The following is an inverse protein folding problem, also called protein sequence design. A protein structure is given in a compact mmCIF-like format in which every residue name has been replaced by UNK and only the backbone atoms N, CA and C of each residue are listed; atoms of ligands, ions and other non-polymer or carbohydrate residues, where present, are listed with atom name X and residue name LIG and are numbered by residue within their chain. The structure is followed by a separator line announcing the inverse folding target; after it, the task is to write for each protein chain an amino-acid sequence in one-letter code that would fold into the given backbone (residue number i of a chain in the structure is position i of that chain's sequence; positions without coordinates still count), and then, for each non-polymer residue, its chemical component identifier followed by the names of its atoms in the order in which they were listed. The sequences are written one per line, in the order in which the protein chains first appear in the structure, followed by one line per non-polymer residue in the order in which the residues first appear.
data_IF_129709280720
#
_entry.id   IF_129709280720
#
_cell.length_a   1.000
_cell.length_b   1.000
_cell.length_c   1.000
_cell.angle_alpha   90.00
_cell.angle_beta   90.00
_cell.angle_gamma   90.00
#
_symmetry.space_group_name_H-M   'P 1'
#
loop_
_entity.id
_entity.type
_entity.pdbx_description
1 polymer ?
#
# COMPACT_ATOMS: atom_id res chain seq x y z
N UNK A 1 -54.37 -5.82 -5.07
CA UNK A 1 -53.83 -6.59 -6.17
C UNK A 1 -53.29 -5.72 -7.50
N UNK A 2 -54.17 -4.48 -7.96
CA UNK A 2 -53.68 -3.27 -8.03
C UNK A 2 -52.85 -2.84 -6.87
N UNK A 3 -52.22 -1.46 -6.66
CA UNK A 3 -51.69 -1.33 -5.81
C UNK A 3 -50.13 -2.34 -5.59
N UNK A 4 -50.20 -3.64 -5.23
CA UNK A 4 -49.08 -4.48 -5.55
C UNK A 4 -48.50 -4.62 -6.74
N UNK A 5 -49.43 -4.29 -7.73
CA UNK A 5 -48.78 -4.44 -9.14
C UNK A 5 -48.00 -3.37 -9.94
N UNK A 6 -48.45 -2.34 -9.14
CA UNK A 6 -47.46 -1.04 -9.54
C UNK A 6 -46.27 -1.10 -8.74
N UNK A 7 -45.98 -1.45 -7.59
CA UNK A 7 -45.17 -1.33 -6.67
C UNK A 7 -44.10 -2.12 -7.24
N UNK A 8 -44.34 -3.46 -7.79
CA UNK A 8 -44.11 -4.89 -8.90
C UNK A 8 -43.70 -4.38 -9.69
N UNK A 9 -44.32 -3.23 -10.65
CA UNK A 9 -43.51 -2.56 -11.94
C UNK A 9 -42.67 -1.87 -11.62
N UNK A 10 -42.72 -0.63 -10.71
CA UNK A 10 -41.98 0.03 -10.41
C UNK A 10 -40.26 -0.75 -9.72
N UNK A 11 -40.18 -2.40 -9.15
CA UNK A 11 -39.24 -2.86 -8.95
C UNK A 11 -38.93 -3.55 -10.30
N UNK A 12 -39.42 -4.02 -11.23
CA UNK A 12 -38.97 -4.11 -12.83
C UNK A 12 -37.82 -3.00 -12.99
N UNK A 13 -38.59 -2.03 -13.08
CA UNK A 13 -38.35 -0.55 -13.47
C UNK A 13 -36.69 -0.50 -13.09
N UNK A 14 -36.72 -0.65 -11.69
CA UNK A 14 -35.34 -0.27 -11.20
C UNK A 14 -34.47 -1.38 -11.51
N UNK A 15 -34.91 -2.83 -11.43
CA UNK A 15 -34.10 -3.79 -12.33
C UNK A 15 -33.84 -3.87 -13.54
N UNK A 16 -34.04 -2.74 -14.57
CA UNK A 16 -34.11 -1.99 -16.18
C UNK A 16 -34.92 -3.63 -16.71
N UNK A 17 -35.88 -4.45 -15.81
CA UNK A 17 -36.74 -5.33 -16.93
C UNK A 17 -38.21 -4.21 -16.88
N UNK A 18 -37.53 -3.83 -18.47
CA UNK A 18 -38.91 -2.31 -18.81
C UNK A 18 -39.76 -3.51 -19.78
N UNK A 19 -39.85 -4.57 -20.20
CA UNK A 19 -40.69 -5.48 -21.08
C UNK A 19 -41.59 -5.87 -19.93
N UNK A 20 -41.14 -6.36 -18.91
CA UNK A 20 -41.63 -7.35 -17.98
C UNK A 20 -43.08 -6.04 -16.68
N UNK A 21 -42.55 -4.93 -17.11
CA UNK A 21 -42.89 -3.36 -16.35
C UNK A 21 -44.01 -3.16 -16.95
N UNK A 22 -43.80 -2.58 -18.45
CA UNK A 22 -44.69 -2.91 -19.33
C UNK A 22 -45.89 -3.61 -19.28
N UNK A 23 -45.59 -4.86 -19.80
CA UNK A 23 -46.84 -6.56 -19.79
C UNK A 23 -47.38 -6.30 -18.48
N UNK A 24 -46.79 -6.05 -17.26
CA UNK A 24 -47.61 -5.83 -16.22
C UNK A 24 -48.68 -5.01 -15.90
N UNK A 25 -48.27 -3.67 -16.23
CA UNK A 25 -48.99 -2.39 -16.23
C UNK A 25 -50.21 -2.58 -17.48
N UNK A 26 -49.95 -3.02 -18.60
CA UNK A 26 -50.91 -3.20 -19.47
C UNK A 26 -51.94 -4.00 -19.21
N UNK A 27 -51.39 -4.88 -18.64
CA UNK A 27 -52.85 -6.17 -18.04
C UNK A 27 -53.80 -5.82 -17.02
N UNK A 28 -53.31 -4.59 -16.49
CA UNK A 28 -54.37 -3.65 -15.46
C UNK A 28 -54.37 -2.33 -15.48
N UNK A 29 -53.99 -1.93 -16.47
CA UNK A 29 -54.68 -0.31 -17.19
C UNK A 29 -56.41 -0.13 -16.68
N UNK A 30 -57.00 -0.97 -16.66
CA UNK A 30 -58.39 -0.72 -16.32
C UNK A 30 -58.18 -0.49 -14.59
N UNK A 31 -57.70 -0.56 -14.06
CA UNK A 31 -57.62 -1.01 -12.61
C UNK A 31 -57.18 0.88 -11.69
N UNK A 32 -56.24 1.56 -13.20
CA UNK A 32 -55.27 2.56 -12.60
C UNK A 32 -55.40 3.75 -13.43
N UNK A 33 -56.64 3.97 -13.75
CA UNK A 33 -57.49 5.45 -14.28
C UNK A 33 -57.43 6.33 -13.49
N UNK A 34 -56.85 7.79 -13.95
CA UNK A 34 -56.42 8.70 -13.09
C UNK A 34 -55.23 9.00 -12.59
N UNK A 35 -54.46 7.36 -12.58
CA UNK A 35 -52.93 7.45 -11.34
C UNK A 35 -51.67 8.20 -12.22
N UNK A 36 -51.24 9.20 -11.52
CA UNK A 36 -50.07 9.67 -12.00
C UNK A 36 -48.97 8.46 -11.99
N UNK A 37 -48.59 7.90 -11.10
CA UNK A 37 -47.37 7.33 -10.90
C UNK A 37 -47.68 5.84 -11.62
N UNK A 38 -48.95 5.50 -12.14
CA UNK A 38 -48.90 4.18 -13.14
C UNK A 38 -48.43 5.16 -14.91
N UNK A 39 -49.33 5.70 -14.92
CA UNK A 39 -48.48 6.56 -16.21
C UNK A 39 -47.32 7.13 -16.68
N UNK A 40 -46.67 7.36 -15.29
CA UNK A 40 -45.67 7.95 -15.15
C UNK A 40 -44.23 6.94 -15.43
N UNK A 41 -44.62 5.74 -14.79
CA UNK A 41 -43.44 4.37 -14.74
C UNK A 41 -44.23 4.00 -15.99
N UNK A 42 -45.15 3.32 -16.76
CA UNK A 42 -45.29 2.95 -18.00
C UNK A 42 -45.11 4.19 -18.77
N UNK A 43 -45.21 4.98 -19.63
CA UNK A 43 -44.36 6.16 -19.73
C UNK A 43 -42.58 5.98 -19.77
N UNK A 44 -42.23 6.20 -18.89
CA UNK A 44 -40.85 5.79 -18.31
C UNK A 44 -40.49 4.07 -19.09
N UNK A 45 -40.76 3.76 -18.30
CA UNK A 45 -40.60 1.73 -18.86
C UNK A 45 -40.36 1.70 -21.10
N UNK A 46 -41.55 2.69 -21.34
CA UNK A 46 -41.53 2.50 -22.91
C UNK A 46 -40.56 3.30 -23.28
N UNK A 47 -39.96 4.50 -22.84
CA UNK A 47 -39.09 5.59 -23.20
C UNK A 47 -38.06 4.49 -23.33
N UNK A 48 -37.23 4.14 -22.39
CA UNK A 48 -36.05 3.33 -21.87
C UNK A 48 -36.41 1.76 -23.07
N UNK A 49 -37.40 1.42 -23.11
CA UNK A 49 -37.55 0.22 -24.58
C UNK A 49 -37.44 1.32 -25.43
N UNK A 50 -37.52 2.36 -26.02
CA UNK A 50 -37.56 3.21 -26.91
C UNK A 50 -38.75 3.38 -27.75
N UNK A 51 -39.44 3.17 -27.30
CA UNK A 51 -41.22 3.20 -27.89
C UNK A 51 -41.36 4.53 -27.68
N UNK A 52 -40.86 5.35 -28.18
CA UNK A 52 -41.29 7.05 -27.94
C UNK A 52 -42.66 7.24 -27.89
N UNK A 53 -43.31 6.63 -28.77
CA UNK A 53 -44.43 6.61 -29.52
C UNK A 53 -46.01 6.89 -28.36
N UNK A 54 -45.89 5.26 -27.73
CA UNK A 54 -45.89 4.72 -26.17
C UNK A 54 -46.00 6.09 -25.15
N UNK A 55 -44.53 5.65 -25.26
CA UNK A 55 -43.67 7.17 -23.74
C UNK A 55 -44.64 8.31 -24.16
N UNK A 56 -44.98 9.31 -25.40
CA UNK A 56 -45.34 10.35 -25.47
C UNK A 56 -47.21 10.30 -24.86
N UNK A 57 -47.67 9.37 -25.04
CA UNK A 57 -48.87 9.01 -24.86
C UNK A 57 -49.57 9.31 -23.22
N UNK A 58 -48.89 8.37 -22.59
CA UNK A 58 -48.37 8.25 -20.92
C UNK A 58 -47.94 9.26 -20.70
N UNK A 59 -46.61 10.08 -20.68
CA UNK A 59 -46.64 11.34 -20.36
C UNK A 59 -47.42 12.79 -20.51
N UNK A 60 -48.30 12.41 -21.62
CA UNK A 60 -49.51 13.93 -21.71
C UNK A 60 -50.23 13.03 -20.76
N UNK A 61 -51.25 12.13 -20.79
CA UNK A 61 -52.00 11.66 -19.39
C UNK A 61 -51.70 11.61 -17.94
N UNK A 62 -50.35 11.55 -17.68
CA UNK A 62 -49.47 11.98 -16.15
C UNK A 62 -49.59 13.45 -16.37
N UNK A 63 -49.29 13.93 -17.34
CA UNK A 63 -49.53 15.72 -17.34
C UNK A 63 -51.11 16.36 -17.60
N UNK A 64 -51.82 15.88 -17.84
CA UNK A 64 -52.88 16.43 -17.27
C UNK A 64 -53.43 16.07 -15.98
N UNK A 65 -52.58 14.85 -15.11
CA UNK A 65 -53.18 14.95 -13.35
C UNK A 65 -51.90 16.05 -12.65
N UNK A 66 -50.99 15.88 -13.02
CA UNK A 66 -49.67 16.44 -12.64
C UNK A 66 -49.26 17.20 -12.96
N UNK A 67 -49.30 18.62 -13.02
CA UNK A 67 -49.02 19.75 -14.39
C UNK A 67 -47.11 20.24 -13.73
N UNK A 68 -46.54 19.97 -12.93
CA UNK A 68 -45.06 20.31 -12.11
C UNK A 68 -44.22 19.29 -11.60
N UNK A 69 -44.80 17.92 -12.04
CA UNK A 69 -43.88 17.30 -11.62
C UNK A 69 -42.32 16.76 -12.32
N UNK A 70 -41.25 16.90 -11.83
CA UNK A 70 -39.40 16.94 -12.33
C UNK A 70 -39.60 16.27 -13.25
N UNK A 71 -39.96 14.73 -12.72
CA UNK A 71 -39.60 13.63 -13.15
C UNK A 71 -40.38 13.99 -14.91
N UNK A 72 -41.77 13.81 -15.00
CA UNK A 72 -42.80 13.82 -16.07
C UNK A 72 -41.26 15.46 -16.71
N UNK A 73 -41.23 16.29 -16.52
CA UNK A 73 -40.90 17.10 -16.91
C UNK A 73 -39.52 17.05 -17.92
N UNK A 74 -39.08 16.60 -17.11
CA UNK A 74 -37.22 15.48 -17.67
C UNK A 74 -37.89 15.14 -18.86
N UNK A 75 -38.78 13.88 -18.50
CA UNK A 75 -39.12 12.67 -19.82
C UNK A 75 -39.65 12.95 -20.71
N UNK A 76 -40.22 14.51 -20.59
CA UNK A 76 -40.74 15.17 -21.81
C UNK A 76 -39.88 15.98 -22.45
N UNK A 77 -39.14 16.26 -21.68
CA UNK A 77 -37.55 16.97 -22.64
C UNK A 77 -36.35 16.51 -23.01
N UNK A 78 -36.44 14.81 -22.74
CA UNK A 78 -35.77 13.93 -23.24
C UNK A 78 -36.05 13.49 -24.36
N UNK A 79 -37.75 13.26 -24.84
CA UNK A 79 -38.30 12.63 -25.51
C UNK A 79 -38.43 14.16 -26.87
N UNK A 80 -37.98 15.31 -26.79
CA UNK A 80 -37.92 16.16 -27.64
C UNK A 80 -36.26 16.15 -28.00
N UNK A 81 -35.53 15.99 -26.80
CA UNK A 81 -34.30 15.97 -27.14
C UNK A 81 -34.05 14.62 -28.24
N UNK A 82 -34.54 13.14 -27.80
CA UNK A 82 -34.49 12.03 -29.26
C UNK A 82 -34.78 12.31 -30.33
N UNK A 83 -35.58 13.14 -30.67
CA UNK A 83 -36.07 13.93 -31.55
C UNK A 83 -35.14 15.29 -32.25
N UNK A 84 -34.33 15.80 -31.71
CA UNK A 84 -33.80 16.57 -32.20
C UNK A 84 -34.10 17.45 -31.89
N UNK A 85 -35.36 18.47 -31.56
CA UNK A 85 -35.87 19.44 -30.94
C UNK A 85 -35.46 20.07 -30.31
N UNK A 86 -33.88 20.56 -29.57
CA UNK A 86 -32.96 21.13 -29.21
C UNK A 86 -33.69 22.05 -28.77
N UNK A 87 -34.50 23.17 -28.97
CA UNK A 87 -34.87 24.24 -28.41
C UNK A 87 -35.69 24.09 -27.60
N UNK A 88 -36.96 23.27 -28.02
CA UNK A 88 -37.85 22.79 -27.01
C UNK A 88 -37.34 21.48 -25.79
N UNK A 89 -36.59 20.81 -26.63
CA UNK A 89 -35.64 20.16 -24.99
C UNK A 89 -35.00 21.30 -23.93
N UNK A 90 -34.75 22.01 -24.51
CA UNK A 90 -33.82 23.31 -23.95
C UNK A 90 -34.73 24.05 -23.00
N UNK A 91 -35.74 24.39 -23.56
CA UNK A 91 -37.16 25.06 -22.51
C UNK A 91 -37.31 24.15 -21.81
N UNK A 92 -37.60 22.84 -21.62
CA UNK A 92 -38.13 21.80 -20.82
C UNK A 92 -36.66 21.43 -19.59
N UNK A 93 -35.76 22.03 -20.12
CA UNK A 93 -34.62 21.39 -18.82
C UNK A 93 -34.43 22.62 -18.14
N UNK A 94 -34.44 24.28 -18.65
CA UNK A 94 -34.56 25.00 -17.82
C UNK A 94 -35.73 24.98 -17.31
N UNK A 95 -37.04 24.66 -17.34
CA UNK A 95 -38.19 23.97 -16.41
C UNK A 95 -37.65 23.77 -15.38
N UNK A 96 -36.82 22.73 -15.91
CA UNK A 96 -36.66 21.55 -14.35
C UNK A 96 -35.51 22.04 -13.74
N UNK A 97 -34.59 23.05 -14.11
CA UNK A 97 -33.57 23.82 -13.31
C UNK A 97 -34.12 24.69 -12.57
N UNK A 98 -35.12 25.50 -12.79
CA UNK A 98 -36.04 26.20 -12.34
C UNK A 98 -36.81 25.39 -11.29
N UNK A 99 -37.25 24.40 -11.27
CA UNK A 99 -38.26 23.12 -10.15
C UNK A 99 -36.99 22.93 -8.77
N UNK A 100 -35.87 22.39 -9.45
CA UNK A 100 -34.99 21.68 -9.02
C UNK A 100 -33.82 22.28 -9.37
N UNK A 101 -32.96 23.26 -8.84
CA UNK A 101 -31.54 23.63 -9.20
C UNK A 101 -30.04 22.94 -9.29
N UNK A 102 -30.57 21.98 -8.13
CA UNK A 102 -29.72 20.84 -8.15
C UNK A 102 -29.76 19.91 -8.94
N UNK A 103 -30.93 19.27 -9.82
CA UNK A 103 -31.25 18.17 -10.75
C UNK A 103 -30.13 18.26 -11.65
N UNK A 104 -29.21 17.14 -11.52
CA UNK A 104 -27.63 16.75 -12.06
C UNK A 104 -28.02 16.26 -13.89
N UNK A 105 -28.84 16.26 -13.80
CA UNK A 105 -29.79 14.98 -14.80
C UNK A 105 -29.79 16.38 -16.16
N UNK A 106 -30.54 17.62 -15.93
CA UNK A 106 -31.03 19.05 -16.40
C UNK A 106 -29.69 19.44 -16.71
N UNK A 107 -28.77 19.95 -15.84
CA UNK A 107 -27.71 20.29 -16.13
C UNK A 107 -26.32 19.84 -17.37
N UNK A 108 -26.48 18.42 -17.21
CA UNK A 108 -25.71 17.67 -18.12
C UNK A 108 -26.47 17.69 -19.37
N UNK A 109 -27.77 17.60 -19.23
CA UNK A 109 -28.43 17.87 -20.79
C UNK A 109 -28.14 18.64 -21.52
N UNK A 110 -28.21 19.69 -20.79
CA UNK A 110 -28.10 21.27 -20.70
C UNK A 110 -27.36 21.61 -21.73
N UNK A 111 -26.33 20.90 -20.52
CA UNK A 111 -24.60 21.16 -21.23
C UNK A 111 -23.97 20.33 -22.88
N UNK A 112 -24.89 19.13 -22.72
CA UNK A 112 -24.76 18.57 -23.84
C UNK A 112 -25.09 19.16 -25.00
N UNK A 113 -26.30 20.25 -25.05
CA UNK A 113 -27.17 20.40 -25.50
C UNK A 113 -26.29 21.91 -26.63
N UNK A 114 -26.04 22.42 -25.68
CA UNK A 114 -24.56 23.36 -25.77
C UNK A 114 -23.54 23.49 -26.32
N UNK A 115 -23.00 21.70 -26.06
CA UNK A 115 -21.72 21.49 -26.92
C UNK A 115 -21.81 20.59 -28.45
N UNK A 116 -22.55 19.64 -28.05
CA UNK A 116 -23.23 18.39 -29.14
C UNK A 116 -24.37 18.13 -29.38
N UNK A 117 -25.10 19.77 -29.83
CA UNK A 117 -27.01 19.62 -29.81
C UNK A 117 -26.86 19.56 -31.15
N UNK A 118 -25.81 19.44 -32.36
CA UNK A 118 -26.02 18.69 -33.43
C UNK A 118 -26.97 17.39 -33.64
N UNK A 119 -27.73 17.41 -34.89
CA UNK A 119 -29.12 16.11 -35.11
C UNK A 119 -28.03 15.15 -35.12
N UNK A 120 -27.09 15.09 -35.75
CA UNK A 120 -26.00 14.16 -36.09
C UNK A 120 -25.47 13.49 -34.84
N UNK A 121 -25.21 13.76 -33.97
CA UNK A 121 -24.24 13.98 -32.62
C UNK A 121 -25.85 13.13 -31.61
N UNK A 122 -26.89 13.83 -31.68
CA UNK A 122 -28.24 12.86 -31.05
C UNK A 122 -28.26 11.81 -31.69
N UNK A 123 -28.53 11.34 -32.84
CA UNK A 123 -28.56 10.24 -33.36
C UNK A 123 -27.60 9.44 -32.96
N UNK A 124 -26.24 9.37 -33.07
CA UNK A 124 -25.44 9.24 -32.51
C UNK A 124 -25.69 8.42 -31.07
N UNK A 125 -26.09 9.17 -30.36
CA UNK A 125 -26.51 9.08 -28.94
C UNK A 125 -27.50 8.49 -28.88
N UNK A 126 -28.54 8.20 -29.75
CA UNK A 126 -29.55 7.59 -29.38
C UNK A 126 -28.98 6.14 -30.02
N UNK A 127 -28.33 6.14 -30.51
CA UNK A 127 -28.30 4.10 -31.65
C UNK A 127 -27.66 3.80 -30.63
N UNK A 128 -26.46 4.34 -29.90
CA UNK A 128 -25.88 4.26 -28.48
C UNK A 128 -26.24 3.91 -27.34
N UNK A 129 -27.94 4.33 -27.05
CA UNK A 129 -28.52 4.42 -25.60
C UNK A 129 -27.19 4.98 -24.85
N UNK A 130 -27.00 6.27 -25.39
CA UNK A 130 -26.35 7.63 -24.32
C UNK A 130 -27.19 8.17 -23.64
N UNK A 131 -28.02 8.57 -24.87
CA UNK A 131 -28.97 9.46 -24.67
C UNK A 131 -30.16 8.86 -23.55
N UNK A 132 -29.92 8.34 -23.09
CA UNK A 132 -30.95 7.26 -21.55
C UNK A 132 -30.01 7.71 -20.30
N UNK A 133 -28.83 8.66 -20.21
CA UNK A 133 -28.37 9.52 -19.63
C UNK A 133 -28.99 10.77 -19.24
N UNK A 134 -30.13 11.32 -19.65
CA UNK A 134 -31.18 12.36 -19.55
C UNK A 134 -32.38 12.19 -19.55
N UNK A 135 -32.93 10.76 -19.25
CA UNK A 135 -33.83 10.44 -18.83
C UNK A 135 -34.17 10.69 -17.02
N UNK A 136 -35.60 10.42 -16.72
CA UNK A 136 -35.68 10.25 -15.43
C UNK A 136 -34.47 9.17 -14.70
N UNK A 137 -34.59 9.71 -13.48
CA UNK A 137 -33.20 8.42 -12.88
C UNK A 137 -34.02 7.31 -12.45
N UNK A 138 -33.81 6.20 -12.91
CA UNK A 138 -34.40 5.07 -12.22
C UNK A 138 -33.87 4.45 -11.00
N UNK A 139 -32.80 5.41 -10.38
CA UNK A 139 -32.12 4.99 -8.91
C UNK A 139 -30.72 3.63 -9.73
N UNK A 140 -30.69 3.12 -8.18
CA UNK A 140 -29.70 1.85 -8.12
C UNK A 140 -30.63 0.77 -8.47
N UNK A 141 -29.73 0.43 -9.19
CA UNK A 141 -30.52 -0.99 -9.46
C UNK A 141 -29.97 -2.31 -8.30
N UNK A 142 -30.85 -2.86 -7.62
CA UNK A 142 -30.97 -3.61 -6.40
C UNK A 142 -30.14 -4.91 -6.56
N UNK A 143 -30.18 -5.51 -8.11
CA UNK A 143 -29.91 -6.68 -8.19
C UNK A 143 -27.99 -6.48 -8.29
N UNK A 144 -27.93 -5.43 -8.93
CA UNK A 144 -26.25 -5.02 -8.94
C UNK A 144 -25.64 -4.97 -7.44
N UNK A 145 -26.57 -4.34 -6.79
CA UNK A 145 -25.71 -3.54 -5.04
C UNK A 145 -25.96 -5.34 -4.40
N UNK A 146 -26.71 -6.22 -4.39
CA UNK A 146 -26.96 -7.34 -4.30
C UNK A 146 -25.73 -8.53 -4.30
N UNK A 147 -25.41 -8.18 -5.68
CA UNK A 147 -24.46 -9.35 -6.63
C UNK A 147 -22.92 -8.78 -6.12
N UNK A 148 -22.63 -7.19 -6.06
CA UNK A 148 -21.82 -6.78 -5.84
C UNK A 148 -21.35 -6.73 -3.93
N UNK A 149 -22.38 -7.14 -3.17
CA UNK A 149 -22.30 -7.37 -1.87
C UNK A 149 -21.18 -8.74 -1.39
N UNK A 150 -21.92 -9.68 -2.56
CA UNK A 150 -21.58 -11.10 -2.25
C UNK A 150 -20.46 -11.47 -3.22
N UNK A 151 -20.31 -10.35 -4.05
CA UNK A 151 -18.68 -10.31 -4.86
C UNK A 151 -17.86 -10.44 -3.81
N UNK A 152 -18.12 -9.63 -2.63
CA UNK A 152 -17.27 -9.08 -1.63
C UNK A 152 -17.31 -9.95 -0.95
N UNK A 153 -18.29 -10.50 -0.55
CA UNK A 153 -17.99 -11.79 0.43
C UNK A 153 -17.69 -12.78 0.57
N UNK A 154 -17.27 -13.45 -1.16
CA UNK A 154 -16.93 -14.29 -1.43
C UNK A 154 -15.44 -14.23 -1.72
N UNK A 155 -14.93 -12.76 -2.05
CA UNK A 155 -13.39 -12.62 -2.37
C UNK A 155 -12.86 -12.25 -0.70
N UNK A 156 -13.46 -12.08 0.34
CA UNK A 156 -13.20 -11.77 1.97
C UNK A 156 -12.85 -13.33 2.23
N UNK A 157 -13.74 -14.56 1.81
CA UNK A 157 -13.82 -16.01 1.90
C UNK A 157 -12.84 -16.39 1.42
N UNK A 158 -12.00 -16.14 0.18
CA UNK A 158 -11.01 -16.18 -0.58
C UNK A 158 -9.60 -15.76 -0.03
N UNK A 159 -9.33 -14.70 0.33
CA UNK A 159 -8.65 -14.01 0.98
C UNK A 159 -8.52 -14.86 2.20
N UNK A 160 -9.60 -14.94 3.51
CA UNK A 160 -8.91 -15.63 4.67
C UNK A 160 -8.97 -16.90 4.45
N UNK A 161 -9.25 -17.74 3.35
CA UNK A 161 -8.58 -19.26 3.32
C UNK A 161 -7.26 -19.19 2.57
N UNK A 162 -6.75 -18.14 1.86
CA UNK A 162 -5.37 -17.98 1.33
C UNK A 162 -4.87 -17.71 2.58
N UNK A 163 -5.08 -17.11 3.46
CA UNK A 163 -3.90 -16.64 4.90
C UNK A 163 -3.99 -18.03 5.71
N UNK A 164 -5.29 -18.86 5.90
CA UNK A 164 -5.25 -19.99 6.59
C UNK A 164 -4.46 -21.11 6.07
N UNK A 165 -4.79 -21.42 4.74
CA UNK A 165 -4.28 -22.57 3.99
C UNK A 165 -2.56 -21.98 3.75
N UNK A 166 -2.26 -21.16 3.05
CA UNK A 166 -1.26 -21.24 2.84
C UNK A 166 -0.20 -20.89 3.75
N UNK A 167 0.92 -21.81 4.18
CA UNK A 167 2.17 -21.94 5.32
C UNK A 167 2.33 -20.55 5.46
N UNK A 168 2.67 -20.41 6.45
CA UNK A 168 3.51 -18.95 6.88
C UNK A 168 5.16 -19.30 6.07
N UNK A 169 5.09 -19.22 4.70
CA UNK A 169 6.33 -19.58 4.42
C UNK A 169 6.05 -17.52 4.31
N UNK A 170 7.04 -16.67 5.07
CA UNK A 170 7.71 -15.60 5.61
C UNK A 170 8.17 -15.68 3.47
N UNK A 171 8.03 -15.43 3.03
CA UNK A 171 9.05 -15.14 1.62
C UNK A 171 9.96 -14.03 1.94
N UNK A 172 11.14 -14.75 2.96
CA UNK A 172 12.71 -14.19 3.01
C UNK A 172 12.64 -13.79 1.23
N UNK A 173 12.88 -12.80 0.90
CA UNK A 173 13.85 -12.58 -0.66
C UNK A 173 14.89 -12.78 -0.31
N UNK A 174 15.73 -14.12 -0.29
CA UNK A 174 16.96 -14.69 -0.44
C UNK A 174 17.58 -14.04 -1.33
N UNK A 175 18.26 -12.94 -1.59
CA UNK A 175 19.09 -12.59 -2.66
C UNK A 175 20.19 -12.70 -2.13
N UNK A 176 20.57 -14.15 -2.19
CA UNK A 176 22.38 -14.88 -1.83
C UNK A 176 22.28 -15.96 -2.59
N UNK A 177 23.42 -16.68 -3.41
CA UNK A 177 23.51 -17.94 -3.83
C UNK A 177 23.76 -18.88 -2.37
N UNK A 178 23.70 -19.95 -3.12
CA UNK A 178 24.13 -21.01 -1.44
C UNK A 178 24.72 -20.90 -0.92
N UNK A 179 24.65 -20.50 0.55
CA UNK A 179 26.04 -20.13 1.08
C UNK A 179 26.57 -21.26 1.70
N UNK A 180 27.88 -21.08 2.14
CA UNK A 180 28.77 -22.73 2.52
C UNK A 180 27.81 -23.35 3.02
N UNK A 181 28.25 -25.30 3.79
CA UNK A 181 27.77 -25.98 4.20
C UNK A 181 28.62 -26.06 5.36
N UNK A 182 27.23 -25.41 6.77
CA UNK A 182 27.45 -25.50 8.30
C UNK A 182 27.61 -26.84 8.56
N UNK A 183 26.97 -27.85 8.63
CA UNK A 183 26.94 -29.35 8.98
C UNK A 183 28.32 -29.46 10.11
N UNK A 184 29.30 -29.20 10.00
CA UNK A 184 29.98 -29.24 10.92
C UNK A 184 29.91 -28.08 11.77
N UNK A 185 29.59 -26.94 11.96
CA UNK A 185 29.22 -26.13 12.92
C UNK A 185 28.12 -26.46 13.80
N UNK A 186 27.18 -27.29 13.80
CA UNK A 186 26.07 -27.42 14.33
C UNK A 186 26.77 -28.28 15.66
N UNK A 187 25.61 -27.81 16.79
CA UNK A 187 25.62 -28.50 17.94
C UNK A 187 25.67 -29.48 18.19
N UNK A 188 26.25 -30.80 18.69
CA UNK A 188 26.06 -32.16 19.32
C UNK A 188 24.94 -32.00 20.28
N UNK A 189 24.23 -33.19 20.69
CA UNK A 189 23.83 -33.42 21.89
C UNK A 189 24.27 -33.36 23.48
N UNK A 190 25.92 -33.62 23.25
CA UNK A 190 26.61 -33.58 24.20
C UNK A 190 26.46 -31.92 24.93
N UNK A 191 27.04 -31.13 23.45
CA UNK A 191 27.53 -29.53 23.84
C UNK A 191 26.05 -28.49 23.56
N UNK A 192 25.34 -28.89 23.23
CA UNK A 192 23.76 -28.60 23.77
C UNK A 192 23.04 -28.81 25.22
N UNK A 193 23.65 -30.09 25.82
CA UNK A 193 23.28 -30.39 26.92
C UNK A 193 24.01 -29.81 27.81
N UNK A 194 25.34 -29.70 27.98
CA UNK A 194 26.82 -29.21 28.44
C UNK A 194 26.98 -27.55 27.82
N UNK A 195 26.34 -26.62 27.75
CA UNK A 195 26.87 -25.61 26.83
C UNK A 195 27.33 -24.26 27.91
N UNK A 196 27.12 -24.08 28.93
CA UNK A 196 27.57 -23.79 30.01
C UNK A 196 28.88 -24.11 30.63
N UNK A 197 29.50 -23.20 30.95
CA UNK A 197 31.15 -23.44 31.27
C UNK A 197 31.46 -23.91 32.41
N UNK A 198 31.64 -24.94 32.88
CA UNK A 198 31.76 -24.99 34.84
C UNK A 198 32.64 -24.27 35.87
N UNK A 199 33.68 -23.49 35.08
CA UNK A 199 34.67 -23.03 35.73
C UNK A 199 34.91 -21.73 35.12
N UNK A 200 34.27 -20.23 36.02
CA UNK A 200 34.69 -19.34 35.66
C UNK A 200 35.98 -18.55 36.06
N UNK A 201 36.92 -18.65 36.88
CA UNK A 201 37.92 -18.39 37.38
C UNK A 201 38.72 -17.73 36.72
N UNK A 202 38.54 -18.07 35.42
CA UNK A 202 40.18 -17.35 34.34
C UNK A 202 39.15 -16.64 33.76
N UNK A 203 37.85 -16.41 33.83
CA UNK A 203 37.23 -15.68 32.04
C UNK A 203 36.42 -14.77 32.45
N UNK A 204 36.72 -13.72 31.87
CA UNK A 204 36.12 -12.23 31.87
C UNK A 204 34.76 -12.89 31.13
N UNK A 205 33.32 -12.52 31.73
CA UNK A 205 32.12 -13.06 31.46
C UNK A 205 31.51 -11.89 31.13
N UNK A 206 30.78 -11.19 30.45
CA UNK A 206 29.93 -10.36 30.21
C UNK A 206 28.54 -10.67 30.18
N UNK A 207 28.29 -11.74 29.44
CA UNK A 207 26.68 -12.21 29.62
C UNK A 207 26.90 -13.79 30.47
N UNK A 208 26.12 -13.76 31.64
CA UNK A 208 25.59 -14.98 32.15
C UNK A 208 24.45 -15.39 31.53
N UNK A 209 24.59 -16.62 31.31
CA UNK A 209 23.53 -16.98 30.34
C UNK A 209 23.29 -18.63 30.63
N UNK A 210 22.15 -18.73 30.73
CA UNK A 210 22.00 -20.36 30.74
C UNK A 210 22.29 -21.26 29.57
N UNK A 211 21.85 -23.09 29.94
CA UNK A 211 22.20 -23.62 28.38
C UNK A 211 21.02 -23.59 27.04
N UNK A 212 20.15 -23.20 27.59
CA UNK A 212 19.20 -22.64 26.73
C UNK A 212 19.13 -21.49 25.51
N UNK A 213 19.60 -20.57 26.76
CA UNK A 213 19.71 -19.36 26.15
C UNK A 213 21.13 -18.75 25.11
N UNK A 214 22.51 -19.64 25.43
CA UNK A 214 23.41 -20.21 24.58
C UNK A 214 23.39 -21.16 23.33
N UNK A 215 22.05 -22.43 23.67
CA UNK A 215 22.09 -22.86 22.37
C UNK A 215 21.12 -22.06 21.42
N UNK A 216 20.10 -21.44 21.97
CA UNK A 216 19.38 -20.29 21.01
C UNK A 216 19.67 -19.35 20.63
N UNK A 217 20.83 -18.64 21.26
CA UNK A 217 21.55 -17.64 20.31
C UNK A 217 22.96 -18.46 19.40
N UNK A 218 23.02 -19.68 19.56
CA UNK A 218 23.77 -20.19 18.58
C UNK A 218 23.20 -20.48 17.06
N UNK A 219 22.73 -21.42 17.67
CA UNK A 219 21.40 -21.45 16.36
C UNK A 219 20.94 -20.17 15.47
N UNK A 220 20.58 -18.85 16.55
CA UNK A 220 20.19 -17.96 15.79
C UNK A 220 21.48 -17.28 14.95
N UNK A 221 22.72 -17.53 15.48
CA UNK A 221 23.49 -17.20 14.61
C UNK A 221 23.83 -17.74 13.60
N UNK A 222 23.02 -19.24 13.07
CA UNK A 222 23.37 -19.84 12.41
C UNK A 222 22.02 -19.87 11.22
N UNK A 223 21.06 -19.54 11.72
CA UNK A 223 19.90 -19.11 10.84
C UNK A 223 20.18 -17.91 10.45
N UNK A 224 20.47 -16.61 11.32
CA UNK A 224 21.02 -15.35 10.29
C UNK A 224 22.54 -15.83 9.29
N UNK A 225 23.30 -16.58 9.31
CA UNK A 225 24.43 -16.59 8.74
C UNK A 225 23.31 -16.99 7.14
N UNK A 226 22.31 -18.37 7.55
CA UNK A 226 22.25 -18.78 6.27
C UNK A 226 21.04 -17.98 5.70
N UNK A 227 20.33 -16.35 6.04
CA UNK A 227 19.21 -16.00 5.80
C UNK A 227 20.24 -14.49 5.04
N UNK A 228 21.62 -14.78 4.74
CA UNK A 228 22.57 -13.48 4.58
C UNK A 228 22.26 -12.43 5.47
N UNK A 229 22.17 -12.47 6.81
CA UNK A 229 22.16 -11.23 7.74
C UNK A 229 22.96 -11.32 8.72
N UNK A 230 24.21 -11.15 8.08
CA UNK A 230 26.08 -11.78 8.62
C UNK A 230 25.92 -10.65 9.79
N UNK A 231 25.51 -9.55 10.00
CA UNK A 231 25.50 -8.68 11.16
C UNK A 231 24.71 -9.23 12.04
N UNK A 232 23.67 -9.64 11.93
CA UNK A 232 22.54 -10.42 13.20
C UNK A 232 23.22 -11.54 13.83
N UNK A 233 24.23 -12.12 12.61
CA UNK A 233 24.96 -13.55 12.81
C UNK A 233 26.00 -12.84 13.82
N UNK A 234 26.73 -11.59 13.51
CA UNK A 234 28.08 -11.19 14.76
C UNK A 234 27.65 -11.05 15.64
N UNK A 235 26.52 -9.94 15.92
CA UNK A 235 26.17 -10.09 17.25
C UNK A 235 25.75 -11.13 18.12
N UNK A 236 25.35 -12.05 17.77
CA UNK A 236 25.14 -13.34 18.36
C UNK A 236 26.04 -14.05 18.59
N UNK A 237 27.06 -14.20 17.61
CA UNK A 237 28.76 -14.58 17.89
C UNK A 237 29.72 -14.08 19.00
N UNK A 238 28.99 -12.38 18.83
CA UNK A 238 29.91 -11.64 20.07
C UNK A 238 28.98 -11.70 21.49
N UNK A 239 27.77 -11.91 21.45
CA UNK A 239 27.08 -12.22 22.37
C UNK A 239 27.63 -13.80 23.26
N UNK A 240 27.60 -14.72 22.54
CA UNK A 240 28.24 -16.27 22.67
C UNK A 240 29.79 -16.22 23.54
N UNK A 241 30.63 -15.46 22.45
CA UNK A 241 32.04 -15.33 22.99
C UNK A 241 32.11 -14.73 24.64
N UNK A 242 31.39 -13.57 24.67
CA UNK A 242 31.43 -12.58 25.86
C UNK A 242 30.55 -13.12 27.08
N UNK A 243 29.88 -14.40 26.59
CA UNK A 243 29.21 -15.19 27.37
C UNK A 243 29.70 -16.34 28.46
N UNK A 244 29.60 -16.92 29.39
CA UNK A 244 29.75 -18.02 30.11
C UNK A 244 29.66 -19.50 29.13
N UNK A 245 29.55 -19.45 27.92
CA UNK A 245 29.40 -20.60 26.71
C UNK A 245 30.37 -21.32 26.98
N UNK A 246 30.47 -22.77 27.24
CA UNK A 246 31.49 -23.29 26.73
C UNK A 246 32.73 -23.31 25.74
N UNK A 247 34.06 -23.51 25.79
CA UNK A 247 35.24 -23.44 24.84
C UNK A 247 34.59 -24.21 23.88
N UNK A 248 34.23 -25.00 23.28
CA UNK A 248 33.95 -25.82 22.28
C UNK A 248 32.63 -24.89 21.32
N UNK A 249 31.56 -24.31 21.57
CA UNK A 249 31.01 -23.57 21.60
C UNK A 249 31.55 -22.27 21.12
N UNK A 250 32.04 -21.36 22.21
CA UNK A 250 32.82 -20.25 20.92
C UNK A 250 34.03 -20.97 20.60
N UNK A 251 34.51 -21.71 20.54
CA UNK A 251 35.64 -21.94 18.76
C UNK A 251 34.63 -21.93 17.70
N UNK A 252 33.75 -22.45 17.91
CA UNK A 252 32.81 -22.95 16.62
C UNK A 252 32.08 -21.71 16.37
N UNK A 253 31.96 -20.84 17.16
CA UNK A 253 31.07 -19.67 17.01
C UNK A 253 32.50 -18.27 16.40
N UNK A 254 33.85 -18.51 16.64
CA UNK A 254 34.66 -18.41 16.14
C UNK A 254 35.08 -18.94 14.57
N UNK A 255 34.90 -20.02 14.20
CA UNK A 255 34.84 -20.60 13.26
C UNK A 255 34.03 -20.05 12.05
N UNK A 256 32.30 -19.72 12.65
CA UNK A 256 31.66 -19.17 11.72
C UNK A 256 31.53 -17.92 11.65
N UNK A 257 32.16 -16.71 12.11
CA UNK A 257 32.81 -15.32 12.23
C UNK A 257 33.45 -15.35 10.81
N UNK A 258 34.34 -16.38 10.43
CA UNK A 258 35.10 -16.52 9.73
C UNK A 258 34.18 -16.76 7.86
N UNK A 259 33.65 -16.61 8.07
CA UNK A 259 32.51 -17.05 6.78
C UNK A 259 31.39 -15.99 6.71
N UNK A 260 31.59 -15.00 7.43
CA UNK A 260 31.00 -13.40 7.74
C UNK A 260 31.14 -12.64 6.48
N UNK A 261 30.43 -12.09 5.84
CA UNK A 261 31.16 -11.35 4.29
C UNK A 261 30.95 -9.93 4.36
N UNK A 262 31.73 -9.03 3.93
CA UNK A 262 31.78 -7.76 4.10
C UNK A 262 30.41 -7.03 3.50
N UNK A 263 30.13 -6.34 4.10
CA UNK A 263 28.38 -5.57 3.20
C UNK A 263 28.86 -4.53 2.54
N UNK A 264 27.75 -4.44 1.81
CA UNK A 264 27.82 -2.50 0.55
C UNK A 264 26.58 -2.19 1.68
N UNK A 265 26.32 -0.31 1.20
CA UNK A 265 25.32 -0.21 1.74
C UNK A 265 23.78 -0.80 1.15
N UNK A 266 23.86 -1.55 0.19
CA UNK A 266 23.12 -2.07 -0.45
C UNK A 266 22.37 -3.37 0.16
N UNK A 267 23.23 -4.33 0.53
CA UNK A 267 23.58 -5.38 1.67
C UNK A 267 23.45 -5.25 2.62
N UNK A 268 23.59 -4.39 3.28
CA UNK A 268 23.73 -4.27 5.01
C UNK A 268 22.16 -4.17 5.39
N UNK A 269 21.55 -5.45 5.59
CA UNK A 269 20.17 -5.71 5.96
C UNK A 269 20.02 -4.79 7.31
N UNK A 270 21.11 -4.94 8.27
CA UNK A 270 20.93 -4.71 9.80
C UNK A 270 21.88 -3.92 10.64
N UNK A 271 21.46 -2.60 10.22
CA UNK A 271 21.75 -1.31 10.46
C UNK A 271 21.18 -0.83 11.97
N UNK A 272 22.60 -1.02 13.14
CA UNK A 272 21.86 -0.42 13.97
C UNK A 272 22.54 0.91 14.29
N UNK A 273 21.23 1.59 15.35
CA UNK A 273 21.67 2.77 15.35
C UNK A 273 23.00 2.99 16.58
N UNK A 274 23.48 4.32 16.76
CA UNK A 274 24.28 4.93 17.41
C UNK A 274 24.14 4.57 19.05
N UNK A 275 22.71 4.56 19.15
CA UNK A 275 22.40 4.19 20.21
C UNK A 275 22.20 3.66 21.09
N UNK A 276 22.07 2.61 20.24
CA UNK A 276 22.05 0.76 20.65
C UNK A 276 23.73 0.18 20.96
N UNK A 277 24.34 0.77 19.84
CA UNK A 277 25.47 0.29 19.71
C UNK A 277 26.29 1.65 21.23
N UNK A 278 26.05 2.26 21.93
CA UNK A 278 26.65 3.17 22.51
C UNK A 278 25.77 2.45 24.15
N UNK A 279 25.08 1.59 24.28
CA UNK A 279 24.44 1.37 25.18
C UNK A 279 25.19 -0.60 25.93
N UNK A 280 25.59 -0.99 24.65
CA UNK A 280 26.14 -2.09 24.71
C UNK A 280 27.34 -2.55 23.58
N UNK A 281 28.79 -1.45 23.46
CA UNK A 281 29.50 -1.58 22.57
C UNK A 281 30.21 -2.90 22.11
N UNK A 282 30.21 -3.71 23.29
CA UNK A 282 30.76 -5.22 23.20
C UNK A 282 29.67 -5.96 22.26
N UNK A 283 28.56 -5.71 22.21
CA UNK A 283 27.64 -6.82 22.02
C UNK A 283 27.44 -6.56 20.02
N UNK A 284 28.35 -5.26 19.77
CA UNK A 284 28.54 -5.11 18.33
C UNK A 284 29.47 -4.28 17.69
N UNK A 285 30.34 -5.17 18.48
CA UNK A 285 31.65 -4.87 17.76
C UNK A 285 32.11 -6.11 16.62
N UNK A 286 32.67 -5.34 15.83
CA UNK A 286 32.73 -6.02 14.41
C UNK A 286 31.87 -6.64 13.79
N UNK A 287 30.83 -5.73 13.95
CA UNK A 287 29.41 -4.95 13.39
C UNK A 287 29.46 -4.15 11.86
N UNK A 288 28.94 -4.50 11.21
CA UNK A 288 28.93 -2.96 10.34
C UNK A 288 27.70 -2.08 10.71
N UNK A 289 28.23 -0.85 10.09
CA UNK A 289 26.99 0.16 10.21
C UNK A 289 27.42 1.27 9.44
N UNK A 290 26.02 1.60 8.70
CA UNK A 290 25.67 2.78 7.74
C UNK A 290 24.99 3.81 8.59
N UNK A 291 26.45 4.80 9.23
CA UNK A 291 25.66 5.87 9.79
C UNK A 291 25.94 7.53 8.57
N UNK A 292 24.99 8.35 9.12
CA UNK A 292 25.04 9.41 7.99
C UNK A 292 25.17 10.91 9.26
N UNK A 293 26.09 11.51 8.91
CA UNK A 293 26.27 12.58 9.86
C UNK A 293 27.52 13.76 9.14
N UNK A 294 28.13 14.47 9.84
CA UNK A 294 28.97 15.36 9.22
C UNK A 294 30.44 15.26 9.42
N UNK A 295 31.18 15.45 8.76
CA UNK A 295 32.58 15.21 9.21
C UNK A 295 33.63 16.61 10.23
N UNK A 296 33.65 16.06 11.28
CA UNK A 296 34.59 17.08 11.74
C UNK A 296 36.24 16.39 12.31
N UNK A 297 36.96 16.96 12.28
CA UNK A 297 39.10 17.33 12.76
C UNK A 297 39.35 16.41 11.67
N UNK A 298 38.74 16.62 11.01
CA UNK A 298 39.37 15.84 9.48
C UNK A 298 41.47 15.75 9.52
N UNK A 299 42.28 14.93 9.40
CA UNK A 299 43.29 14.35 9.59
C UNK A 299 43.66 13.72 8.45
N UNK A 300 44.71 14.13 7.45
CA UNK A 300 45.31 13.14 6.58
C UNK A 300 46.89 12.82 7.02
N UNK A 301 47.27 11.81 6.71
CA UNK A 301 48.75 11.20 7.34
C UNK A 301 49.13 11.10 6.06
N UNK A 302 50.72 10.92 6.51
CA UNK A 302 51.83 10.64 5.81
C UNK A 302 52.18 9.49 4.91
N UNK A 303 51.79 8.34 5.48
CA UNK A 303 51.04 6.82 4.57
C UNK A 303 50.01 6.63 4.10
N UNK A 304 49.12 7.84 3.60
CA UNK A 304 48.09 7.73 2.73
C UNK A 304 46.56 7.02 3.62
N UNK A 305 47.08 7.42 5.04
CA UNK A 305 45.92 6.85 5.75
C UNK A 305 45.07 8.25 5.81
N UNK A 306 43.59 8.47 6.22
CA UNK A 306 42.87 9.30 6.94
C UNK A 306 41.88 9.39 8.15
N UNK A 307 41.72 10.01 9.11
CA UNK A 307 40.68 10.09 9.78
C UNK A 307 39.87 11.18 10.41
N UNK A 308 38.95 11.01 10.93
CA UNK A 308 38.00 12.33 11.21
C UNK A 308 36.96 11.97 12.55
N UNK A 309 36.27 12.69 12.84
CA UNK A 309 35.27 12.81 13.43
C UNK A 309 34.13 12.66 13.08
N UNK A 310 33.22 11.87 13.17
CA UNK A 310 31.43 11.75 12.58
C UNK A 310 31.24 12.16 13.57
N UNK A 311 30.14 13.24 13.53
CA UNK A 311 29.33 13.87 14.36
C UNK A 311 28.04 13.18 13.85
N UNK A 312 27.35 11.91 13.98
CA UNK A 312 25.97 11.16 14.00
C UNK A 312 25.38 11.86 14.08
N UNK A 313 23.92 11.88 13.16
CA UNK A 313 22.29 12.86 12.76
C UNK A 313 22.54 13.76 12.53
N UNK A 314 24.07 14.22 12.72
CA UNK A 314 24.17 15.89 12.15
C UNK A 314 24.03 16.75 10.53
N UNK A 315 23.52 15.81 10.42
CA UNK A 315 23.05 16.32 8.55
C UNK A 315 22.04 17.45 8.63
N UNK A 316 21.01 18.06 9.03
CA UNK A 316 20.43 18.91 8.78
C UNK A 316 21.30 19.92 9.65
N UNK A 317 22.10 19.94 10.74
CA UNK A 317 22.77 20.37 11.56
C UNK A 317 21.92 20.82 12.92
N UNK A 318 20.95 20.23 13.00
CA UNK A 318 19.44 20.33 13.94
C UNK A 318 20.58 19.55 15.61
N UNK A 319 20.47 18.20 15.45
CA UNK A 319 20.92 17.25 16.69
C UNK A 319 21.95 16.43 16.11
N UNK A 320 22.53 16.24 17.02
CA UNK A 320 24.02 15.34 17.60
C UNK A 320 23.27 13.90 18.42
N UNK A 321 23.42 12.64 17.01
CA UNK A 321 23.07 12.09 18.03
C UNK A 321 23.89 11.05 18.62
N UNK A 322 25.15 11.08 18.39
CA UNK A 322 26.83 10.90 18.52
C UNK A 322 28.01 11.20 17.90
N UNK A 323 29.42 11.07 18.45
CA UNK A 323 30.83 11.51 17.99
C UNK A 323 31.44 9.94 18.00
N UNK A 324 31.55 9.71 16.86
CA UNK A 324 32.58 8.53 16.85
C UNK A 324 33.84 8.94 15.93
N UNK A 325 34.71 8.54 16.41
CA UNK A 325 36.01 8.40 15.63
C UNK A 325 35.97 7.27 14.41
N UNK A 326 36.44 8.25 13.23
CA UNK A 326 36.39 7.30 11.82
C UNK A 326 37.90 6.94 11.53
N UNK A 327 38.30 5.69 10.78
CA UNK A 327 39.98 5.95 10.50
C UNK A 327 39.65 5.12 9.22
N UNK A 328 39.93 5.47 7.94
CA UNK A 328 40.63 4.69 6.64
C UNK A 328 41.78 4.42 6.32
N UNK A 329 42.21 3.38 5.85
CA UNK A 329 43.25 3.17 5.12
C UNK A 329 43.14 2.17 3.92
N UNK A 330 43.68 2.84 2.71
CA UNK A 330 43.86 4.24 2.41
C UNK A 330 42.50 5.15 2.50
N UNK A 331 43.16 6.26 2.47
CA UNK A 331 41.67 7.45 2.22
C UNK A 331 40.97 6.91 1.11
N UNK A 332 39.70 7.49 1.82
CA UNK A 332 38.57 7.56 0.89
C UNK A 332 38.56 8.15 -0.66
N UNK A 333 38.20 7.47 -1.39
CA UNK A 333 38.27 8.27 -2.97
C UNK A 333 37.08 8.19 -3.13
N UNK A 334 36.62 9.22 -3.92
CA UNK A 334 36.81 10.56 -3.82
C UNK A 334 37.09 11.31 -2.85
N UNK A 335 37.63 12.32 -2.28
CA UNK A 335 37.75 12.90 -0.87
C UNK A 335 36.67 13.49 -0.61
N UNK A 336 36.02 13.22 0.83
CA UNK A 336 35.20 13.61 1.19
C UNK A 336 35.66 15.02 2.10
N UNK A 337 33.88 16.13 1.28
CA UNK A 337 33.74 16.87 1.60
C UNK A 337 33.05 17.21 2.85
N UNK A 338 33.96 18.35 3.81
CA UNK A 338 33.53 18.34 5.47
C UNK A 338 32.57 19.20 4.94
N UNK A 339 32.04 19.93 4.52
CA UNK A 339 30.96 20.71 4.32
C UNK A 339 29.53 20.24 3.90
N UNK A 340 29.55 18.87 2.93
CA UNK A 340 28.12 18.07 3.17
C UNK A 340 28.16 16.90 4.05
N UNK A 341 26.65 16.93 3.85
CA UNK A 341 26.29 15.63 5.15
C UNK A 341 27.20 14.25 4.35
N UNK A 342 27.45 13.32 5.03
CA UNK A 342 28.01 12.22 4.44
C UNK A 342 27.57 10.94 5.14
N UNK A 343 27.50 9.65 4.51
CA UNK A 343 27.04 8.43 4.92
C UNK A 343 28.58 7.34 5.19
N UNK A 344 28.62 7.11 5.93
CA UNK A 344 30.16 6.34 6.26
C UNK A 344 29.30 4.91 6.48
N UNK A 345 30.26 4.07 5.46
CA UNK A 345 29.98 2.13 5.96
C UNK A 345 31.27 1.92 6.42
N UNK A 346 31.34 1.64 7.80
CA UNK A 346 32.34 0.88 8.71
C UNK A 346 32.37 -0.44 9.76
N UNK A 347 33.04 -0.62 10.14
CA UNK A 347 33.07 -1.79 11.00
C UNK A 347 33.43 -1.12 12.45
N UNK A 348 32.23 -1.64 13.45
CA UNK A 348 32.84 -1.40 15.01
C UNK A 348 33.76 -1.78 15.38
N UNK A 349 34.37 -0.95 15.61
CA UNK A 349 35.70 -1.50 16.89
C UNK A 349 35.56 -0.67 18.16
N UNK A 350 36.30 -1.03 19.17
CA UNK A 350 36.27 -0.22 20.67
C UNK A 350 38.23 -0.30 20.64
N UNK A 351 37.87 0.74 21.03
CA UNK A 351 39.46 1.94 21.54
C UNK A 351 39.04 2.63 22.80
N UNK A 352 40.29 1.89 23.98
CA UNK A 352 40.19 2.84 25.04
C UNK A 352 38.63 3.07 25.62
N UNK A 353 37.30 1.58 25.30
CA UNK A 353 36.24 1.79 25.87
C UNK A 353 35.52 2.54 25.12
N UNK A 354 36.31 3.00 24.23
CA UNK A 354 35.43 4.13 22.73
C UNK A 354 34.87 3.57 21.89
N UNK A 355 33.78 3.33 21.26
CA UNK A 355 33.11 2.91 19.79
C UNK A 355 34.15 4.20 18.93
N UNK A 356 34.87 2.96 18.26
CA UNK A 356 35.24 3.76 17.01
C UNK A 356 35.18 2.93 15.03
N UNK A 357 34.84 3.65 14.64
CA UNK A 357 34.80 2.91 13.02
C UNK A 357 36.34 2.93 12.34
N UNK A 358 36.28 1.28 11.91
CA UNK A 358 37.05 1.41 10.66
C UNK A 358 36.52 1.49 9.27
N UNK A 359 36.42 3.02 8.55
CA UNK A 359 35.91 3.12 7.72
C UNK A 359 36.04 2.07 6.29
N UNK A 360 34.94 2.33 5.64
CA UNK A 360 35.04 1.03 4.47
C UNK A 360 34.51 1.54 2.79
N UNK A 361 33.85 2.41 3.05
CA UNK A 361 32.83 3.06 2.21
C UNK A 361 32.51 4.58 2.57
N UNK A 362 32.10 5.44 1.56
CA UNK A 362 31.54 7.00 1.90
C UNK A 362 30.50 7.03 0.91
N UNK A 363 29.73 7.30 1.14
CA UNK A 363 28.56 8.48 -0.12
C UNK A 363 28.31 9.67 0.45
N UNK A 364 28.64 10.17 -0.43
CA UNK A 364 28.09 11.88 -0.68
C UNK A 364 27.44 12.51 -1.85
N UNK A 365 26.08 12.63 -1.99
CA UNK A 365 25.29 13.47 -3.33
C UNK A 365 26.07 14.34 -3.73
N UNK A 366 26.18 14.08 -4.98
CA UNK A 366 27.22 15.35 -5.65
C UNK A 366 26.14 15.99 -6.57
N UNK A 367 25.60 17.23 -5.45
CA UNK A 367 25.26 18.57 -5.62
C UNK A 367 23.45 18.25 -5.28
N UNK A 368 22.81 19.05 -4.48
CA UNK A 368 21.60 20.11 -4.62
C UNK A 368 20.03 19.34 -4.89
N UNK A 369 19.89 18.01 -4.61
CA UNK A 369 18.75 17.72 -3.85
C UNK A 369 18.80 17.56 -2.51
N UNK A 370 18.13 18.59 -1.89
CA UNK A 370 17.98 18.40 -0.38
C UNK A 370 16.47 17.04 -0.39
N UNK A 371 16.40 15.95 -0.16
CA UNK A 371 15.53 14.99 -0.23
C UNK A 371 14.45 15.50 1.27
N UNK A 372 13.49 16.09 0.80
CA UNK A 372 12.43 16.21 1.69
C UNK A 372 11.61 15.10 2.47
#
# INVERSE_FOLDING_TARGET
MARAALDDAHSFLKRRKFHEAIQLLEAHEDAYQNNFDFYMTLGTACLYVGDVGNARKNFATAREIRLTDVNLILAQAAIFLRRGETDRALQYYLEVQELDPSNTVAQKAMDFIRKNGDYETICKWVDSGKIEAFYPPLGINPDVVRNGIIAGLVLGLVISLCVTVLPKHQQKVTMVGPRANLTRLELTSDESNHAQEADLSNTVVHYLMDNAQIVKSYRSALMYFQDGRDNACQVEINRILNSNASLSIKQKANMLKTYLEVPTFDSLLDNYTYAQVAQDPLLYIDCYVAWSGRIANAQNFANGSWAADLLVGYETMQTVDGRVYIFFDPAPQPAVDATKAVRVLGKLGLQDNEVVLTGRSVYQPMDGVSVN
#
